data_IF_113004255012
#
_entry.id   IF_113004255012
#
_cell.length_a   1.000
_cell.length_b   1.000
_cell.length_c   1.000
_cell.angle_alpha   90.00
_cell.angle_beta   90.00
_cell.angle_gamma   90.00
#
_symmetry.space_group_name_H-M   'P 1'
#
loop_
_entity.id
_entity.type
_entity.pdbx_description
1 polymer ?
#
# COMPACT_ATOMS: atom_id res chain seq x y z
N UNK A 1 -21.86 -22.72 3.38
CA UNK A 1 -20.19 -22.96 3.12
C UNK A 1 -19.74 -22.18 3.39
N UNK A 2 -19.16 -21.96 4.43
CA UNK A 2 -18.28 -20.36 5.13
C UNK A 2 -16.71 -20.55 4.61
N UNK A 3 -16.43 -20.10 3.62
CA UNK A 3 -15.07 -20.09 3.04
C UNK A 3 -14.23 -19.33 4.40
N UNK A 4 -13.51 -20.32 4.84
CA UNK A 4 -12.53 -20.33 6.48
C UNK A 4 -10.84 -19.43 5.05
N UNK A 5 -10.94 -18.81 5.49
CA UNK A 5 -9.75 -17.66 4.52
C UNK A 5 -8.37 -18.03 4.76
N UNK A 6 -7.95 -18.40 4.17
CA UNK A 6 -6.14 -19.00 4.54
C UNK A 6 -5.63 -18.11 4.66
N UNK A 7 -4.62 -18.06 5.92
CA UNK A 7 -3.58 -17.48 6.83
C UNK A 7 -2.65 -17.70 6.11
N UNK A 8 -2.58 -18.49 5.12
CA UNK A 8 -0.97 -18.33 4.36
C UNK A 8 -0.37 -17.05 3.57
N UNK A 9 -0.81 -15.78 3.44
CA UNK A 9 -0.67 -14.96 3.02
C UNK A 9 -0.21 -13.74 3.99
N UNK A 10 0.58 -14.56 5.13
CA UNK A 10 1.37 -13.70 5.74
C UNK A 10 2.58 -13.57 5.36
N UNK A 11 3.14 -13.60 4.02
CA UNK A 11 4.81 -13.50 3.77
C UNK A 11 5.10 -11.68 3.81
N UNK A 12 5.86 -11.86 4.94
CA UNK A 12 6.95 -10.63 5.11
C UNK A 12 6.48 -9.59 4.85
N UNK A 13 5.47 -9.19 5.64
CA UNK A 13 5.66 -7.29 5.89
C UNK A 13 6.21 -7.08 6.97
N UNK A 14 7.31 -7.22 7.35
CA UNK A 14 8.52 -7.02 8.34
C UNK A 14 9.43 -6.36 8.15
N UNK A 15 9.92 -6.14 6.11
CA UNK A 15 11.04 -5.61 5.59
C UNK A 15 10.53 -4.32 4.98
N UNK A 16 9.32 -3.92 5.15
CA UNK A 16 9.50 -2.60 4.77
C UNK A 16 9.45 -2.00 6.06
N UNK A 17 10.39 -0.68 5.80
CA UNK A 17 10.51 0.42 6.94
C UNK A 17 9.24 0.91 7.43
N UNK A 18 9.16 1.09 8.62
CA UNK A 18 7.67 2.11 8.97
C UNK A 18 7.29 3.45 7.88
N UNK A 19 6.57 3.01 7.52
CA UNK A 19 5.52 4.12 6.32
C UNK A 19 4.94 5.03 8.00
N UNK A 20 4.94 5.94 7.49
CA UNK A 20 4.08 7.31 8.28
C UNK A 20 3.24 7.17 7.66
N UNK A 21 1.95 7.31 8.50
CA UNK A 21 0.28 7.96 7.94
C UNK A 21 0.68 8.90 7.29
N UNK A 22 0.99 9.61 7.67
CA UNK A 22 1.10 11.10 5.92
C UNK A 22 1.87 10.37 5.25
N UNK A 23 3.06 10.15 5.30
CA UNK A 23 3.51 8.92 3.65
C UNK A 23 2.90 8.00 3.05
N UNK A 24 2.03 7.67 3.98
CA UNK A 24 1.25 6.74 2.82
C UNK A 24 -0.46 7.69 2.24
N UNK A 25 -0.63 8.42 3.24
CA UNK A 25 -1.68 9.36 2.48
C UNK A 25 -1.05 10.24 1.69
N UNK A 26 0.16 10.74 1.67
CA UNK A 26 1.26 11.61 0.22
C UNK A 26 1.17 10.38 -0.48
N UNK A 27 1.45 9.32 -0.58
CA UNK A 27 1.87 7.90 -1.65
C UNK A 27 0.20 8.18 -2.31
N UNK A 28 -1.09 7.73 -1.84
CA UNK A 28 -2.24 7.69 -1.95
C UNK A 28 -2.65 8.96 -3.30
N UNK A 29 -2.48 10.46 -2.52
CA UNK A 29 -2.74 11.38 -3.26
C UNK A 29 -1.64 11.91 -4.65
N UNK A 30 -0.42 11.34 -4.57
CA UNK A 30 0.27 11.53 -5.23
C UNK A 30 -0.05 10.53 -6.65
N UNK A 31 -0.58 9.46 -5.98
CA UNK A 31 -0.65 8.15 -7.45
C UNK A 31 -2.13 8.91 -8.02
N UNK A 32 -2.79 9.15 -7.13
CA UNK A 32 -4.26 9.34 -7.61
C UNK A 32 -4.01 10.77 -8.72
N UNK A 33 -3.56 11.45 -8.60
CA UNK A 33 -2.84 12.69 -9.81
C UNK A 33 -2.46 12.54 -11.12
N UNK A 34 -1.97 10.94 -11.35
CA UNK A 34 -2.12 10.23 -12.58
C UNK A 34 -0.36 10.79 -12.68
N UNK A 35 0.26 11.61 -12.38
CA UNK A 35 1.47 11.96 -12.61
C UNK A 35 2.71 11.31 -12.40
N UNK A 36 2.70 10.52 -11.58
CA UNK A 36 3.60 10.04 -10.43
C UNK A 36 3.40 8.53 -10.68
N UNK A 37 4.43 7.51 -11.47
CA UNK A 37 4.97 6.04 -10.82
C UNK A 37 5.47 5.75 -9.42
N UNK A 38 4.83 4.43 -9.13
CA UNK A 38 5.72 3.71 -8.03
C UNK A 38 6.55 4.08 -7.92
N UNK A 39 7.96 4.29 -8.39
CA UNK A 39 9.08 4.56 -8.39
C UNK A 39 8.80 6.27 -8.00
N UNK A 40 8.92 6.79 -8.85
CA UNK A 40 8.96 8.71 -8.32
C UNK A 40 8.30 8.58 -6.89
N UNK A 41 7.12 8.19 -6.68
CA UNK A 41 6.72 8.19 -5.02
C UNK A 41 7.72 7.85 -4.12
N UNK A 42 8.23 6.51 -4.32
CA UNK A 42 9.26 6.30 -3.36
C UNK A 42 10.41 6.71 -3.13
N UNK A 43 11.15 7.85 -4.33
CA UNK A 43 11.85 8.82 -4.11
C UNK A 43 11.37 9.89 -3.71
N UNK A 44 10.19 10.52 -4.13
CA UNK A 44 9.89 11.56 -3.56
C UNK A 44 9.34 11.64 -2.39
N UNK A 45 8.83 10.33 -1.21
CA UNK A 45 9.08 10.35 0.23
C UNK A 45 9.92 9.41 0.85
N UNK A 46 10.93 8.99 0.13
CA UNK A 46 12.00 8.26 0.62
C UNK A 46 11.55 6.80 1.04
N UNK A 47 10.74 6.37 0.99
CA UNK A 47 10.52 4.63 1.11
C UNK A 47 10.47 3.80 0.16
N UNK A 48 10.24 2.57 0.58
CA UNK A 48 10.89 1.37 -0.04
C UNK A 48 9.46 1.11 -1.08
N UNK A 49 9.77 0.78 -2.38
CA UNK A 49 9.01 0.50 -3.31
C UNK A 49 7.73 -0.25 -2.94
N UNK A 50 7.90 -1.47 -2.36
CA UNK A 50 7.08 -2.34 -1.57
C UNK A 50 5.87 -1.97 -0.78
N UNK A 51 6.84 -0.89 -0.06
CA UNK A 51 5.78 0.27 1.10
C UNK A 51 4.52 0.81 0.56
N UNK A 52 5.19 1.17 -0.64
CA UNK A 52 3.62 2.34 -1.92
C UNK A 52 3.16 0.97 -2.47
N UNK A 53 3.76 -0.22 -3.13
CA UNK A 53 2.73 -0.73 -3.84
C UNK A 53 1.34 -1.52 -2.61
N UNK A 54 1.95 -1.97 -1.38
CA UNK A 54 0.99 -2.32 -0.54
C UNK A 54 -0.05 -1.31 0.17
N UNK A 55 0.37 0.15 -0.02
CA UNK A 55 -0.20 1.16 0.68
C UNK A 55 -1.25 1.45 -0.20
N UNK A 56 -0.94 1.32 -1.70
CA UNK A 56 -1.77 1.83 -2.66
C UNK A 56 -2.88 0.25 -2.48
N UNK A 57 -2.18 -0.75 -2.51
CA UNK A 57 -3.19 -1.87 -2.72
C UNK A 57 -4.15 -2.02 -1.72
N UNK A 58 -3.79 -1.74 -0.42
CA UNK A 58 -5.19 -1.85 0.81
C UNK A 58 -5.95 -0.58 0.12
N UNK A 59 -5.50 0.80 -0.09
CA UNK A 59 -6.28 1.95 -0.49
C UNK A 59 -7.64 1.05 -1.58
N UNK A 60 -7.14 0.50 -2.43
CA UNK A 60 -7.97 -0.04 -3.21
C UNK A 60 -8.51 -0.82 -2.53
N UNK A 61 -8.55 -2.29 -1.92
CA UNK A 61 -9.17 -2.80 -1.08
C UNK A 61 -10.50 -2.01 -0.34
N UNK A 62 -9.77 -0.77 0.42
CA UNK A 62 -10.79 -0.22 1.46
C UNK A 62 -11.60 1.03 0.45
N UNK A 63 -11.19 1.40 -0.35
CA UNK A 63 -12.27 1.63 -1.90
C UNK A 63 -12.97 1.12 -2.65
N UNK A 64 -12.92 -0.37 -3.10
CA UNK A 64 -13.77 -1.43 -3.31
C UNK A 64 -14.96 -1.56 -2.61
N UNK A 65 -14.80 -1.43 -1.12
CA UNK A 65 -15.57 -1.64 0.39
C UNK A 65 -15.73 -3.38 0.85
N UNK A 66 -14.27 -3.88 0.60
CA UNK A 66 -14.08 -4.92 0.97
C UNK A 66 -13.02 -4.78 2.11
N UNK A 67 -13.27 -5.38 3.10
CA UNK A 67 -13.19 -5.57 4.58
C UNK A 67 -11.54 -5.77 4.56
N UNK A 68 -10.66 -5.70 5.11
CA UNK A 68 -8.72 -5.73 5.06
C UNK A 68 -8.31 -6.50 5.62
#
# INVERSE_FOLDING_TARGET
MLSKADPRHATSSAMSGKIDDRQALAAIVLWNSGLFDTLDISKTLSIGEDAVYRTLHAARHVVAGEPA
#
